data_IF_676758485582
#
_entry.id   IF_676758485582
#
_cell.length_a   1.000
_cell.length_b   1.000
_cell.length_c   1.000
_cell.angle_alpha   90.00
_cell.angle_beta   90.00
_cell.angle_gamma   90.00
#
_symmetry.space_group_name_H-M   'P 1'
#
loop_
_entity.id
_entity.type
_entity.pdbx_description
1 polymer ?
#
# COMPACT_ATOMS: atom_id res chain seq x y z
N UNK A 1 -8.04 -8.92 9.84
CA UNK A 1 -8.23 -7.35 9.30
C UNK A 1 -7.93 -6.26 9.71
N UNK A 2 -7.35 -5.91 10.77
CA UNK A 2 -7.25 -4.68 10.96
C UNK A 2 -5.60 -4.57 10.72
N UNK A 3 -4.96 -4.94 10.22
CA UNK A 3 -3.57 -5.38 9.54
C UNK A 3 -3.49 -4.79 8.26
N UNK A 4 -2.81 -4.00 8.09
CA UNK A 4 -2.57 -3.39 6.56
C UNK A 4 -1.03 -4.05 6.22
N UNK A 5 -2.06 -4.29 4.75
CA UNK A 5 -0.96 -4.32 3.63
C UNK A 5 -0.54 -4.19 2.80
N UNK A 6 0.67 -3.28 2.68
CA UNK A 6 1.60 -2.44 2.14
C UNK A 6 2.14 -3.07 0.81
N UNK A 7 1.50 -3.33 -0.57
CA UNK A 7 1.71 -3.81 -1.55
C UNK A 7 1.97 -2.72 -2.27
N UNK A 8 3.45 -3.11 -2.91
CA UNK A 8 4.08 -1.95 -4.28
C UNK A 8 3.52 -2.96 -5.40
N UNK A 9 3.08 -1.49 -7.08
CA UNK A 9 2.62 -2.25 -7.76
C UNK A 9 3.48 -1.63 -8.86
N UNK A 10 3.94 -2.16 -9.54
CA UNK A 10 4.40 -1.94 -11.37
C UNK A 10 3.22 -1.15 -12.06
N UNK A 11 3.20 -0.03 -12.53
CA UNK A 11 1.77 0.56 -14.06
C UNK A 11 2.85 1.34 -14.76
N UNK A 12 2.86 0.18 -15.54
CA UNK A 12 3.70 0.64 -17.50
C UNK A 12 5.40 0.86 -16.44
N UNK A 13 5.78 1.95 -16.26
CA UNK A 13 7.05 2.49 -16.00
C UNK A 13 7.12 2.70 -14.63
N UNK A 14 6.36 3.07 -13.81
CA UNK A 14 5.57 4.03 -12.66
C UNK A 14 5.87 2.93 -11.63
N UNK A 15 5.93 3.47 -10.77
CA UNK A 15 5.32 2.40 -9.22
C UNK A 15 4.31 3.47 -8.12
N UNK A 16 3.32 2.37 -6.95
CA UNK A 16 2.73 2.71 -6.23
C UNK A 16 2.72 1.99 -5.36
N UNK A 17 2.13 2.17 -4.34
CA UNK A 17 1.67 1.63 -3.02
C UNK A 17 0.44 1.71 -2.70
N UNK A 18 -0.13 0.20 -2.32
CA UNK A 18 -1.34 -0.42 -2.09
C UNK A 18 -1.59 -0.34 -0.98
N UNK A 19 -2.23 0.53 -0.06
CA UNK A 19 -2.78 0.18 1.47
C UNK A 19 -3.99 -0.90 1.82
N UNK A 20 -3.89 -2.19 2.04
CA UNK A 20 -5.30 -2.81 1.93
C UNK A 20 -5.40 -3.85 3.34
N UNK A 21 -6.36 -3.60 3.60
CA UNK A 21 -6.69 -4.78 4.76
C UNK A 21 -6.40 -6.41 4.47
N UNK A 22 -5.74 -7.14 5.59
CA UNK A 22 -4.99 -8.24 5.60
C UNK A 22 -5.97 -8.92 5.09
N UNK A 23 -7.39 -8.72 5.50
CA UNK A 23 -8.31 -9.85 4.78
C UNK A 23 -8.90 -9.67 3.27
N UNK A 24 -8.28 -8.75 2.77
CA UNK A 24 -8.97 -8.17 1.76
C UNK A 24 -8.11 -8.87 0.31
N UNK A 25 -8.13 -8.81 -0.54
CA UNK A 25 -7.42 -8.29 -1.61
C UNK A 25 -7.03 -7.67 -2.63
N UNK A 26 -6.37 -6.70 -3.11
CA UNK A 26 -6.54 -5.88 -4.15
C UNK A 26 -6.77 -6.19 -6.02
N UNK A 27 -7.75 -5.69 -6.66
CA UNK A 27 -8.35 -5.77 -7.64
C UNK A 27 -7.49 -5.16 -8.39
N UNK A 28 -6.53 -6.23 -9.41
CA UNK A 28 -5.74 -5.03 -10.82
C UNK A 28 -6.72 -4.81 -11.62
N UNK A 29 -7.61 -5.40 -11.58
CA UNK A 29 -9.00 -4.77 -13.00
C UNK A 29 -9.54 -3.02 -11.90
N UNK A 30 -9.70 -3.07 -10.93
CA UNK A 30 -9.88 -1.59 -10.21
C UNK A 30 -8.67 -0.81 -10.40
N UNK A 31 -7.99 -1.39 -9.89
CA UNK A 31 -6.33 -0.53 -9.78
C UNK A 31 -5.98 -0.32 -11.62
N UNK A 32 -6.67 -0.85 -12.44
CA UNK A 32 -6.27 -0.17 -13.64
C UNK A 32 -6.80 0.68 -13.80
N UNK A 33 -8.49 0.72 -13.91
CA UNK A 33 -9.59 1.94 -14.31
C UNK A 33 -9.13 2.97 -13.22
N UNK A 34 -8.72 3.24 -12.30
CA UNK A 34 -8.24 4.10 -10.95
C UNK A 34 -7.22 5.18 -11.84
N UNK A 35 -6.24 3.79 -11.96
CA UNK A 35 -4.66 4.95 -12.58
C UNK A 35 -4.43 5.48 -13.62
N UNK A 36 -5.73 4.65 -14.82
CA UNK A 36 -5.90 4.64 -16.32
C UNK A 36 -4.46 4.21 -16.86
N UNK A 37 -3.86 3.07 -16.25
CA UNK A 37 -2.99 1.94 -17.03
C UNK A 37 -3.58 1.32 -17.22
N UNK A 38 -2.60 0.04 -18.38
CA UNK A 38 -3.32 -0.85 -19.14
C UNK A 38 -2.13 -1.76 -18.42
N UNK A 39 -0.69 -1.87 -18.08
CA UNK A 39 0.21 -2.99 -17.41
C UNK A 39 0.46 -2.56 -16.23
N UNK A 40 -0.31 -3.33 -15.55
CA UNK A 40 -0.07 -3.36 -14.22
C UNK A 40 -0.45 -4.87 -13.53
N UNK A 41 1.33 -5.03 -12.53
CA UNK A 41 1.18 -6.06 -12.47
C UNK A 41 2.20 -6.30 -10.59
N UNK A 42 1.89 -6.26 -9.63
CA UNK A 42 3.06 -6.75 -8.72
C UNK A 42 4.20 -6.55 -8.75
N UNK A 43 5.09 -5.69 -8.16
CA UNK A 43 6.50 -5.38 -8.39
C UNK A 43 7.12 -6.45 -7.53
N UNK A 44 8.14 -7.27 -8.22
CA UNK A 44 9.20 -8.05 -7.41
C UNK A 44 10.52 -7.31 -6.66
N UNK A 45 10.84 -8.94 -5.44
CA UNK A 45 11.45 -8.11 -4.67
C UNK A 45 12.56 -7.11 -4.96
N UNK A 46 13.00 -7.19 -5.69
CA UNK A 46 13.95 -6.00 -6.21
C UNK A 46 13.71 -4.81 -6.57
N UNK A 47 12.59 -4.60 -7.31
CA UNK A 47 11.75 -3.31 -7.63
C UNK A 47 10.82 -2.35 -6.21
N UNK A 48 10.58 -3.77 -5.43
CA UNK A 48 10.31 -3.05 -3.47
C UNK A 48 11.32 -2.57 -2.74
N UNK A 49 12.53 -3.41 -3.19
CA UNK A 49 13.57 -2.82 -2.15
C UNK A 49 14.59 -1.19 -3.19
N UNK A 50 14.16 -1.33 -4.44
CA UNK A 50 14.97 -0.40 -5.13
C UNK A 50 14.05 1.37 -5.23
N UNK A 51 13.14 1.09 -5.09
CA UNK A 51 11.84 2.21 -5.26
C UNK A 51 11.18 2.64 -3.68
N UNK A 52 11.36 1.53 -2.79
CA UNK A 52 11.14 2.09 -1.19
C UNK A 52 11.92 1.71 0.02
N UNK A 53 13.08 1.24 -0.51
CA UNK A 53 13.93 0.77 1.02
C UNK A 53 14.01 -0.22 1.52
N UNK A 54 12.87 -0.95 1.99
CA UNK A 54 12.08 -1.71 2.24
C UNK A 54 12.09 -3.47 1.75
N UNK A 55 12.26 -4.43 2.63
CA UNK A 55 11.76 -5.64 1.81
C UNK A 55 10.48 -6.07 1.77
N UNK A 56 10.32 -6.64 0.85
CA UNK A 56 8.94 -7.09 0.80
C UNK A 56 8.38 -7.85 1.88
N UNK A 57 7.59 -7.52 2.27
CA UNK A 57 6.35 -7.96 3.06
C UNK A 57 7.07 -7.23 4.71
N UNK A 58 7.64 -6.18 4.45
CA UNK A 58 8.09 -4.79 5.48
C UNK A 58 7.92 -3.59 5.23
N UNK A 59 7.47 -3.73 3.93
CA UNK A 59 7.28 -2.43 3.56
C UNK A 59 6.34 -1.55 4.40
N UNK A 60 7.12 -0.56 5.08
CA UNK A 60 5.93 0.75 5.99
C UNK A 60 5.47 1.65 5.12
N UNK A 61 4.44 2.15 5.56
CA UNK A 61 3.10 2.93 4.92
C UNK A 61 4.02 4.40 4.33
N UNK A 62 5.25 4.99 5.02
CA UNK A 62 5.63 6.20 5.14
C UNK A 62 7.02 5.75 4.75
N UNK A 63 8.26 6.74 4.98
CA UNK A 63 9.88 6.83 5.03
C UNK A 63 10.28 6.26 3.61
N UNK A 64 9.72 6.02 2.65
CA UNK A 64 10.10 5.66 1.46
C UNK A 64 11.40 6.17 0.33
N UNK A 65 12.47 5.52 -0.27
CA UNK A 65 13.36 6.63 -0.81
C UNK A 65 13.16 6.85 -1.94
N UNK A 66 12.12 6.89 -2.81
CA UNK A 66 11.42 7.50 -3.90
C UNK A 66 9.85 7.89 -3.34
N UNK A 67 9.24 8.55 -3.87
CA UNK A 67 8.27 9.64 -3.20
C UNK A 67 7.47 8.51 -4.48
N UNK A 68 6.72 8.02 -3.98
CA UNK A 68 5.72 7.12 -4.38
C UNK A 68 3.98 7.28 -4.31
N UNK A 69 3.03 7.39 -5.13
CA UNK A 69 1.63 7.26 -4.88
C UNK A 69 1.04 6.27 -3.87
N UNK A 70 0.52 6.61 -3.40
CA UNK A 70 0.01 6.01 -2.54
C UNK A 70 -1.83 5.37 -2.30
N UNK A 71 -2.47 4.52 -2.64
CA UNK A 71 -3.82 4.26 -2.45
C UNK A 71 -4.41 3.40 -1.26
N UNK A 72 -5.58 3.96 -0.83
CA UNK A 72 -5.78 2.96 0.67
C UNK A 72 -6.93 2.65 0.23
N UNK A 73 -6.77 1.43 0.33
CA UNK A 73 -8.62 0.79 -0.10
C UNK A 73 -9.51 1.31 1.06
N UNK A 74 -10.70 2.02 0.73
CA UNK A 74 -11.80 2.19 1.83
C UNK A 74 -11.83 1.51 2.38
N UNK A 75 -12.11 0.10 2.38
CA UNK A 75 -12.25 -0.79 3.56
C UNK A 75 -11.44 -0.80 4.83
N UNK A 76 -10.12 0.05 4.53
CA UNK A 76 -9.41 -0.02 6.28
C UNK A 76 -10.23 0.98 7.09
N UNK A 77 -11.18 1.87 6.66
CA UNK A 77 -11.56 2.77 7.27
C UNK A 77 -13.31 2.33 7.88
N UNK A 78 -13.04 1.08 7.82
CA UNK A 78 -14.00 0.48 8.96
C UNK A 78 -13.31 0.53 10.55
N UNK A 79 -11.95 0.54 10.66
CA UNK A 79 -11.18 0.66 11.63
C UNK A 79 -10.79 1.76 12.21
N UNK A 80 -11.02 2.07 13.36
CA UNK A 80 -10.48 3.67 14.51
C UNK A 80 -8.92 3.35 14.12
N UNK A 81 -8.25 2.05 14.43
CA UNK A 81 -7.28 1.84 14.68
C UNK A 81 -6.35 0.74 13.70
N UNK A 82 -5.37 1.00 12.93
CA UNK A 82 -4.77 -0.01 12.27
C UNK A 82 -3.45 -0.58 12.67
N UNK A 83 -2.71 -1.63 12.22
CA UNK A 83 -1.32 -2.34 12.14
C UNK A 83 -0.97 -2.14 11.01
N UNK A 84 0.37 -1.39 10.76
CA UNK A 84 1.10 -1.61 9.94
C UNK A 84 2.25 -1.78 9.80
N UNK A 85 3.43 -2.15 9.16
CA UNK A 85 4.33 -2.49 9.42
C UNK A 85 5.23 -1.60 9.57
N UNK A 86 6.47 -1.50 10.39
CA UNK A 86 7.66 -0.58 11.05
C UNK A 86 8.90 -0.66 10.12
N UNK A 87 9.09 -1.11 9.16
CA UNK A 87 10.32 -1.38 8.21
C UNK A 87 10.83 -2.61 8.64
N UNK A 88 10.08 -3.68 9.10
CA UNK A 88 10.74 -5.21 9.08
C UNK A 88 9.84 -5.45 9.39
N UNK A 89 10.30 -7.10 8.84
CA UNK A 89 8.86 -7.82 8.21
C UNK A 89 7.94 -8.41 9.70
N UNK A 90 8.84 -8.37 10.57
CA UNK A 90 7.85 -8.65 12.37
C UNK A 90 7.83 -7.78 13.07
N UNK A 91 8.09 -6.56 12.75
CA UNK A 91 7.83 -5.08 13.35
C UNK A 91 6.75 -4.60 12.81
N UNK A 92 5.13 -4.04 13.74
CA UNK A 92 4.59 -3.60 13.32
C UNK A 92 4.40 -2.51 14.47
N UNK A 93 3.05 -1.27 14.17
CA UNK A 93 3.08 -0.28 14.65
C UNK A 93 1.73 0.00 14.75
N UNK A 94 0.89 0.49 15.92
CA UNK A 94 -0.22 0.61 15.60
C UNK A 94 -0.95 2.60 15.25
N UNK A 95 -1.36 2.31 14.56
CA UNK A 95 -1.98 3.79 13.90
C UNK A 95 -3.38 4.03 13.95
N UNK A 96 -3.76 5.52 14.23
CA UNK A 96 -5.26 5.58 13.80
C UNK A 96 -5.50 5.77 12.50
N UNK A 97 -6.83 5.65 11.91
CA UNK A 97 -7.13 5.07 10.35
C UNK A 97 -6.88 6.97 9.59
N UNK A 98 -6.88 7.84 10.69
CA UNK A 98 -7.02 8.82 9.89
C UNK A 98 -5.88 9.62 10.10
N UNK A 99 -4.74 9.17 11.08
CA UNK A 99 -3.46 9.40 11.09
C UNK A 99 -2.49 8.90 10.33
N UNK A 100 -3.02 7.66 9.30
CA UNK A 100 -2.63 7.17 8.33
C UNK A 100 -2.88 8.08 7.16
N UNK A 101 -4.17 8.23 7.08
CA UNK A 101 -4.42 8.88 5.87
C UNK A 101 -3.69 10.18 5.33
N UNK A 102 -3.64 11.04 6.77
CA UNK A 102 -2.65 12.18 6.70
C UNK A 102 -1.52 12.13 6.65
N UNK A 103 -0.87 11.14 7.14
CA UNK A 103 0.89 10.80 7.11
C UNK A 103 1.26 10.30 5.93
N UNK A 104 0.36 9.57 4.93
CA UNK A 104 0.49 9.12 3.77
C UNK A 104 0.08 10.01 2.52
N UNK A 105 -0.52 10.49 2.82
CA UNK A 105 -1.03 11.90 1.68
C UNK A 105 -1.66 10.57 0.43
N UNK A 106 -2.51 9.80 1.26
CA UNK A 106 -3.06 8.81 0.20
C UNK A 106 -4.42 8.81 -0.21
N UNK A 107 -4.54 8.29 -1.44
CA UNK A 107 -5.81 8.36 -1.95
C UNK A 107 -6.66 7.57 -1.63
N UNK A 108 -7.92 7.72 -0.85
CA UNK A 108 -9.03 6.47 -0.71
C UNK A 108 -9.65 5.92 -1.85
N UNK A 109 -9.05 4.73 -2.06
CA UNK A 109 -10.41 4.38 -3.27
C UNK A 109 -10.62 2.98 -2.78
N UNK A 110 -12.06 2.82 -3.54
CA UNK A 110 -12.28 0.80 -3.70
C UNK A 110 -11.11 0.58 -4.34
N UNK A 111 -10.02 -0.47 -4.18
CA UNK A 111 -9.13 -0.93 -4.77
C UNK A 111 -9.29 -2.50 -4.17
N UNK A 112 -10.35 -3.01 -3.97
CA UNK A 112 -10.19 -4.42 -3.43
C UNK A 112 -11.20 -5.44 -4.29
N UNK A 113 -11.42 -6.54 -4.29
CA UNK A 113 -11.85 -7.59 -5.03
C UNK A 113 -13.51 -7.28 -3.81
#
# INVERSE_FOLDING_TARGET
GAIVKSLVFRADDTFLICLVAGDKRCSLNKLKKIIRKKDVCMANADEVKSNTGFSIGGVAPIAHLKKLNILIDQSLGRFQSVFAAAGHPNSIFKIEYNQLVQMTKGEVKEITE
#
